data_IF_469919072223
#
_entry.id   IF_469919072223
#
_cell.length_a   1.000
_cell.length_b   1.000
_cell.length_c   1.000
_cell.angle_alpha   90.00
_cell.angle_beta   90.00
_cell.angle_gamma   90.00
#
_symmetry.space_group_name_H-M   'P 1'
#
loop_
_entity.id
_entity.type
_entity.pdbx_description
1 polymer ?
#
# COMPACT_ATOMS: atom_id res chain seq x y z
N UNK A 1 17.23 34.73 5.34
CA UNK A 1 16.33 36.01 4.17
C UNK A 1 16.55 37.26 4.52
N UNK A 2 16.91 37.42 3.64
CA UNK A 2 17.33 39.22 3.35
C UNK A 2 16.13 39.95 2.99
N UNK A 3 15.90 40.92 3.38
CA UNK A 3 14.43 41.71 3.32
C UNK A 3 14.60 42.18 1.61
N UNK A 4 15.41 41.43 0.62
CA UNK A 4 15.62 42.68 -0.36
C UNK A 4 15.68 41.46 -1.58
N UNK A 5 14.36 40.05 -1.19
CA UNK A 5 14.10 39.22 -2.26
C UNK A 5 13.22 39.62 -3.09
N UNK A 6 13.48 39.38 -4.64
CA UNK A 6 12.85 40.04 -5.60
C UNK A 6 11.56 39.84 -5.71
N UNK A 7 10.96 37.66 -5.02
CA UNK A 7 9.63 37.65 -5.08
C UNK A 7 8.56 38.61 -3.97
N UNK A 8 9.42 38.75 -2.72
CA UNK A 8 8.64 39.63 -1.72
C UNK A 8 8.97 41.00 -2.05
N UNK A 9 9.31 41.61 -2.94
CA UNK A 9 9.04 43.05 -3.48
C UNK A 9 7.75 42.75 -4.49
N UNK A 10 7.91 41.87 -5.30
CA UNK A 10 6.26 41.54 -6.32
C UNK A 10 5.17 41.23 -5.74
N UNK A 11 5.17 40.64 -5.02
CA UNK A 11 3.87 40.94 -3.76
C UNK A 11 3.89 41.72 -3.17
N UNK A 12 4.50 42.94 -2.68
CA UNK A 12 4.19 44.17 -1.52
C UNK A 12 3.96 44.82 -2.39
N UNK A 13 4.30 45.44 -4.04
CA UNK A 13 3.64 46.10 -5.37
C UNK A 13 2.58 45.69 -5.72
N UNK A 14 2.07 44.84 -5.86
CA UNK A 14 0.76 44.29 -6.15
C UNK A 14 -0.29 45.82 -6.12
N UNK A 15 -0.95 46.61 -7.17
CA UNK A 15 -1.93 47.32 -6.98
C UNK A 15 -3.11 46.52 -5.95
N UNK A 16 -3.62 47.76 -5.08
CA UNK A 16 -4.85 47.54 -4.65
C UNK A 16 -6.07 47.48 -4.71
N UNK A 17 -6.60 46.24 -4.94
CA UNK A 17 -7.72 45.73 -5.35
C UNK A 17 -7.22 44.42 -6.97
N UNK A 18 -6.19 43.76 -6.72
CA UNK A 18 -5.80 42.84 -7.36
C UNK A 18 -6.68 41.70 -6.54
N UNK A 19 -7.01 40.82 -7.39
CA UNK A 19 -8.27 39.41 -7.30
C UNK A 19 -7.27 39.15 -6.65
N UNK A 20 -7.57 38.52 -5.36
CA UNK A 20 -6.51 37.65 -3.95
C UNK A 20 -6.09 36.42 -5.00
N UNK A 21 -4.93 36.06 -4.96
CA UNK A 21 -4.82 34.95 -5.73
C UNK A 21 -4.96 33.40 -5.47
N UNK A 22 -5.76 33.04 -6.32
CA UNK A 22 -6.13 31.54 -6.08
C UNK A 22 -5.44 30.77 -5.51
N UNK A 23 -6.69 29.69 -4.31
CA UNK A 23 -5.47 28.81 -3.42
C UNK A 23 -4.82 27.62 -4.70
N UNK A 24 -5.22 27.77 -5.92
CA UNK A 24 -4.41 27.53 -6.96
C UNK A 24 -3.18 27.68 -7.28
N UNK A 25 -3.18 28.89 -7.30
CA UNK A 25 -2.52 30.10 -7.93
C UNK A 25 -1.23 29.98 -6.64
N UNK A 26 -1.14 30.18 -5.04
CA UNK A 26 -0.84 30.15 -3.84
C UNK A 26 0.38 28.56 -4.34
N UNK A 27 -0.83 27.36 -4.17
CA UNK A 27 -0.34 26.11 -4.29
C UNK A 27 1.13 25.23 -5.46
N UNK A 28 0.28 26.12 -6.59
CA UNK A 28 1.20 26.27 -7.77
C UNK A 28 2.66 26.60 -7.32
N UNK A 29 2.79 28.22 -6.93
CA UNK A 29 3.61 28.58 -6.65
C UNK A 29 4.61 27.99 -5.31
N UNK A 30 4.52 27.66 -4.05
CA UNK A 30 4.84 26.81 -3.22
C UNK A 30 4.94 25.54 -3.87
N UNK A 31 4.45 25.14 -4.78
CA UNK A 31 5.22 23.69 -6.15
C UNK A 31 6.57 24.13 -6.40
N UNK A 32 6.32 24.88 -6.96
CA UNK A 32 7.68 25.70 -7.51
C UNK A 32 8.99 25.92 -6.79
N UNK A 33 8.74 26.58 -5.78
CA UNK A 33 9.69 26.83 -4.75
C UNK A 33 9.96 25.72 -4.20
N UNK A 34 9.19 24.75 -3.56
CA UNK A 34 9.49 23.44 -2.92
C UNK A 34 10.64 23.10 -4.10
N UNK A 35 10.28 22.78 -5.16
CA UNK A 35 10.76 21.89 -6.24
C UNK A 35 12.51 22.41 -6.42
N UNK A 36 12.71 23.70 -6.70
CA UNK A 36 13.44 24.69 -6.73
C UNK A 36 14.63 24.65 -5.56
N UNK A 37 14.21 24.23 -4.79
CA UNK A 37 15.13 24.11 -3.73
C UNK A 37 15.51 22.30 -3.01
N UNK A 38 14.52 21.22 -3.30
CA UNK A 38 14.97 20.16 -3.62
C UNK A 38 15.96 20.10 -4.80
N UNK A 39 16.25 20.96 -6.01
CA UNK A 39 17.30 20.49 -6.64
C UNK A 39 18.33 20.77 -6.72
N UNK A 40 18.61 22.00 -5.67
CA UNK A 40 19.78 22.82 -5.02
C UNK A 40 20.48 22.18 -4.38
N UNK A 41 19.84 21.01 -3.29
CA UNK A 41 20.29 20.27 -2.46
C UNK A 41 21.44 19.08 -3.25
N UNK A 42 20.90 18.29 -4.13
CA UNK A 42 21.25 17.38 -4.93
C UNK A 42 22.46 17.52 -5.62
N UNK A 43 23.96 18.33 -5.38
CA UNK A 43 24.93 18.64 -5.73
C UNK A 43 25.85 18.20 -5.08
N UNK A 44 26.55 16.81 -4.94
CA UNK A 44 27.62 16.60 -4.42
C UNK A 44 28.54 15.33 -5.15
N UNK A 45 29.65 14.70 -5.07
CA UNK A 45 30.14 14.79 -6.20
C UNK A 45 30.48 13.31 -6.14
N UNK A 46 30.49 12.68 -7.56
CA UNK A 46 30.91 11.33 -7.51
C UNK A 46 32.04 11.03 -6.86
N UNK A 47 32.58 9.75 -6.79
CA UNK A 47 33.81 9.10 -6.84
C UNK A 47 33.61 7.55 -6.96
N UNK A 48 33.84 7.22 -8.26
CA UNK A 48 34.49 5.94 -8.92
C UNK A 48 35.14 4.86 -7.37
N UNK A 49 34.32 3.95 -7.70
CA UNK A 49 35.43 2.26 -7.32
C UNK A 49 34.91 0.97 -7.92
N UNK A 50 35.74 0.90 -9.40
CA UNK A 50 35.69 -0.60 -9.59
C UNK A 50 36.07 -1.51 -9.14
N UNK A 51 35.56 -2.51 -8.73
CA UNK A 51 36.29 -3.96 -8.65
C UNK A 51 35.43 -5.31 -8.81
N UNK A 52 36.10 -6.28 -9.83
CA UNK A 52 35.70 -7.10 -10.29
C UNK A 52 35.67 -8.80 -9.95
N UNK A 53 34.43 -9.58 -9.82
CA UNK A 53 34.81 -10.79 -10.30
C UNK A 53 34.49 -11.45 -8.76
N UNK A 54 34.60 -12.83 -8.91
CA UNK A 54 33.61 -14.04 -9.51
C UNK A 54 32.16 -14.19 -9.03
N UNK A 55 31.77 -15.46 -10.24
CA UNK A 55 30.70 -16.42 -10.07
C UNK A 55 30.56 -17.23 -9.52
N UNK A 56 29.63 -17.59 -8.81
CA UNK A 56 29.15 -19.51 -9.28
C UNK A 56 27.98 -19.81 -8.87
N UNK A 57 27.48 -20.52 -9.42
CA UNK A 57 26.35 -21.59 -9.96
C UNK A 57 25.33 -21.64 -8.60
N UNK A 58 24.08 -22.10 -8.90
CA UNK A 58 23.46 -22.31 -9.80
C UNK A 58 21.90 -22.78 -9.13
N UNK A 59 20.44 -22.30 -9.68
CA UNK A 59 19.49 -23.18 -9.15
C UNK A 59 18.60 -22.52 -10.67
N UNK A 60 18.01 -23.26 -11.26
CA UNK A 60 17.24 -23.33 -12.31
C UNK A 60 15.69 -23.04 -12.23
N UNK A 61 15.45 -21.79 -12.13
CA UNK A 61 14.00 -22.05 -12.21
C UNK A 61 13.48 -21.98 -13.30
N UNK A 62 12.77 -22.80 -13.97
CA UNK A 62 12.05 -22.86 -15.59
C UNK A 62 10.88 -21.40 -15.56
N UNK A 63 11.54 -20.66 -15.86
CA UNK A 63 10.58 -19.24 -16.20
C UNK A 63 9.86 -19.65 -17.34
N UNK A 64 8.05 -19.42 -17.41
CA UNK A 64 7.60 -19.67 -18.06
C UNK A 64 7.41 -17.94 -18.42
N UNK A 65 7.81 -17.72 -19.72
CA UNK A 65 7.35 -16.48 -20.09
C UNK A 65 6.25 -16.29 -20.33
N UNK A 66 5.29 -15.62 -19.90
CA UNK A 66 4.09 -15.35 -20.55
C UNK A 66 3.70 -13.92 -19.72
N UNK A 67 4.26 -13.09 -20.87
CA UNK A 67 4.14 -11.78 -20.87
C UNK A 67 2.94 -11.35 -21.37
N UNK A 68 2.31 -11.10 -20.31
CA UNK A 68 0.90 -9.75 -20.86
C UNK A 68 1.15 -7.96 -20.50
N UNK A 69 2.11 -7.40 -21.16
CA UNK A 69 1.48 -6.07 -21.34
C UNK A 69 0.29 -5.97 -21.71
N UNK A 70 -0.15 -5.74 -20.78
CA UNK A 70 -1.97 -4.64 -21.52
C UNK A 70 -1.86 -3.16 -21.15
N UNK A 71 -0.88 -3.07 -22.60
CA UNK A 71 -1.61 -1.51 -23.12
C UNK A 71 -2.58 -1.33 -23.07
N UNK A 72 -3.45 0.06 -22.50
CA UNK A 72 -4.55 0.41 -23.41
C UNK A 72 -5.73 0.23 -23.80
N UNK A 73 -6.90 -0.22 -23.31
CA UNK A 73 -7.92 -0.44 -23.57
C UNK A 73 -9.41 0.57 -23.37
N UNK A 74 -9.39 1.22 -23.89
CA UNK A 74 -10.54 2.61 -23.45
C UNK A 74 -11.70 1.63 -24.14
N UNK A 75 -12.52 1.67 -23.01
CA UNK A 75 -13.89 0.69 -22.96
C UNK A 75 -14.33 0.21 -21.76
N UNK A 76 -14.91 0.77 -20.71
CA UNK A 76 -16.19 0.27 -20.16
C UNK A 76 -16.06 -1.36 -19.59
N UNK A 77 -15.38 -1.86 -18.26
CA UNK A 77 -15.47 -2.66 -17.38
C UNK A 77 -16.78 -2.42 -16.39
N UNK A 78 -17.61 -3.06 -17.02
CA UNK A 78 -18.54 -3.26 -16.03
C UNK A 78 -17.86 -3.99 -15.31
N UNK A 79 -17.68 -3.83 -13.23
CA UNK A 79 -16.98 -5.23 -13.02
C UNK A 79 -17.58 -6.23 -12.70
N UNK A 80 -17.87 -7.31 -13.99
CA UNK A 80 -18.12 -8.24 -13.97
C UNK A 80 -17.49 -9.20 -12.67
N UNK A 81 -18.05 -9.94 -11.60
CA UNK A 81 -17.62 -10.76 -10.51
C UNK A 81 -16.48 -11.44 -11.08
N UNK A 82 -15.22 -11.31 -10.84
CA UNK A 82 -14.11 -12.45 -11.92
C UNK A 82 -14.12 -13.54 -11.53
N UNK A 83 -13.75 -14.39 -12.46
CA UNK A 83 -14.45 -15.66 -12.94
C UNK A 83 -13.30 -16.44 -11.84
N UNK A 84 -13.47 -16.39 -10.30
CA UNK A 84 -12.43 -16.98 -9.61
C UNK A 84 -12.91 -18.57 -9.32
N UNK A 85 -12.61 -19.16 -9.38
CA UNK A 85 -13.40 -20.77 -9.05
C UNK A 85 -12.58 -20.85 -7.39
N UNK A 86 -11.74 -20.78 -7.15
CA UNK A 86 -11.49 -21.43 -5.95
C UNK A 86 -9.71 -20.55 -6.20
N UNK A 87 -9.97 -20.19 -4.15
CA UNK A 87 -8.39 -19.78 -3.33
C UNK A 87 -8.43 -19.95 -2.33
N UNK A 88 -7.19 -21.28 -2.93
CA UNK A 88 -6.84 -21.84 -2.20
C UNK A 88 -5.19 -21.35 -0.96
N UNK A 89 -4.87 -21.59 0.18
CA UNK A 89 -4.06 -21.25 0.32
C UNK A 89 -3.22 -22.66 1.25
N UNK A 90 -1.93 -22.19 1.34
CA UNK A 90 -0.82 -23.44 1.75
C UNK A 90 -0.78 -23.50 3.44
N UNK A 91 -1.28 -22.14 3.52
CA UNK A 91 -0.85 -22.31 5.00
C UNK A 91 -1.79 -22.91 6.03
N UNK A 92 -1.92 -23.89 6.11
CA UNK A 92 -2.40 -25.15 6.85
C UNK A 92 -1.31 -26.08 8.08
N UNK A 93 -1.32 -25.66 8.99
CA UNK A 93 -2.88 -25.58 9.46
C UNK A 93 -2.93 -24.31 10.18
N UNK A 94 -4.04 -23.48 10.04
CA UNK A 94 -4.51 -22.55 10.97
C UNK A 94 -3.85 -22.57 12.18
N UNK A 95 -3.91 -21.79 12.92
CA UNK A 95 -3.72 -21.52 14.01
C UNK A 95 -4.76 -22.28 15.10
N UNK A 96 -4.29 -23.67 15.74
CA UNK A 96 -5.39 -24.59 15.92
C UNK A 96 -6.54 -24.24 17.11
N UNK A 97 -6.44 -23.37 17.82
CA UNK A 97 -7.21 -22.78 18.94
C UNK A 97 -6.89 -21.38 19.29
N UNK A 98 -7.77 -20.88 19.67
CA UNK A 98 -7.84 -19.55 20.42
C UNK A 98 -7.14 -19.83 21.58
N UNK A 99 -6.29 -19.36 21.50
CA UNK A 99 -4.71 -19.84 22.64
C UNK A 99 -4.20 -20.45 21.96
N UNK A 100 -3.33 -20.83 20.90
CA UNK A 100 -1.81 -20.95 20.87
C UNK A 100 -1.32 -20.52 19.32
N UNK A 101 -1.10 -19.49 19.72
CA UNK A 101 0.48 -19.04 20.24
C UNK A 101 0.73 -17.75 20.55
N UNK A 102 0.48 -17.02 21.74
CA UNK A 102 1.00 -15.79 21.75
C UNK A 102 2.69 -15.69 22.31
N UNK A 103 3.47 -16.98 21.58
CA UNK A 103 4.76 -16.82 21.69
C UNK A 103 5.15 -17.89 20.30
N UNK A 104 4.81 -17.48 18.82
CA UNK A 104 5.65 -17.09 18.11
C UNK A 104 6.37 -16.07 18.16
N UNK A 105 6.87 -15.73 19.20
CA UNK A 105 8.28 -15.15 19.80
C UNK A 105 8.91 -14.65 18.58
N UNK A 106 8.78 -15.08 17.21
CA UNK A 106 10.08 -15.16 16.13
C UNK A 106 9.23 -15.37 14.57
N UNK A 107 9.42 -14.32 13.77
CA UNK A 107 9.42 -14.82 12.59
C UNK A 107 10.30 -15.87 12.06
N UNK A 108 9.23 -17.25 11.35
CA UNK A 108 9.47 -18.11 11.04
C UNK A 108 11.00 -18.40 9.76
N UNK A 109 11.54 -19.41 9.87
CA UNK A 109 12.46 -19.24 8.82
C UNK A 109 12.00 -19.37 7.56
N UNK A 110 11.11 -20.22 7.16
CA UNK A 110 10.16 -19.68 5.71
C UNK A 110 10.09 -18.48 5.36
N UNK A 111 9.14 -17.38 6.58
CA UNK A 111 9.17 -16.01 6.21
C UNK A 111 10.29 -15.31 5.72
N UNK A 112 11.19 -15.86 6.95
CA UNK A 112 12.74 -14.57 6.42
C UNK A 112 13.11 -15.00 5.01
N UNK A 113 13.00 -16.64 4.76
CA UNK A 113 13.61 -16.76 3.35
C UNK A 113 12.19 -16.11 2.42
N UNK A 114 11.40 -16.51 2.56
CA UNK A 114 10.54 -15.64 1.63
C UNK A 114 10.68 -14.43 0.99
N UNK A 115 10.41 -13.27 2.62
CA UNK A 115 10.77 -11.81 2.41
C UNK A 115 12.36 -11.79 1.97
N UNK A 116 13.27 -12.53 2.23
CA UNK A 116 14.45 -12.17 1.65
C UNK A 116 14.27 -12.55 -0.35
N UNK A 117 13.81 -13.12 -0.54
CA UNK A 117 13.60 -13.68 -2.13
C UNK A 117 13.11 -12.27 -2.46
N UNK A 118 11.93 -11.88 -2.39
CA UNK A 118 11.21 -10.43 -2.31
C UNK A 118 11.89 -9.73 -2.39
N UNK A 119 12.59 -9.02 -1.66
CA UNK A 119 13.92 -8.16 -1.08
C UNK A 119 14.38 -8.34 -2.82
N UNK A 120 14.95 -9.49 -2.94
CA UNK A 120 16.37 -9.32 -4.19
C UNK A 120 15.63 -9.25 -5.32
N UNK A 121 14.55 -9.45 -5.36
CA UNK A 121 13.35 -9.56 -6.28
C UNK A 121 13.15 -7.83 -6.59
N UNK A 122 12.55 -7.36 -5.58
CA UNK A 122 12.55 -5.78 -5.23
C UNK A 122 13.39 -5.02 -5.73
N UNK A 123 14.73 -5.15 -5.31
CA UNK A 123 15.77 -4.17 -5.66
C UNK A 123 16.11 -4.44 -7.80
N UNK A 124 15.35 -5.18 -8.18
CA UNK A 124 15.56 -4.82 -9.63
C UNK A 124 14.25 -4.11 -10.36
N UNK A 125 13.36 -3.90 -9.37
CA UNK A 125 12.20 -3.84 -10.27
C UNK A 125 12.22 -2.29 -10.61
N UNK A 126 11.41 -1.77 -11.26
CA UNK A 126 11.54 -0.45 -12.27
C UNK A 126 11.02 0.31 -11.46
N UNK A 127 11.83 1.92 -11.31
CA UNK A 127 10.98 2.98 -10.20
C UNK A 127 9.79 3.67 -11.56
N UNK A 128 8.83 4.02 -11.12
CA UNK A 128 7.71 4.85 -11.67
C UNK A 128 7.79 6.45 -11.17
N UNK A 129 7.87 7.25 -12.39
CA UNK A 129 8.15 8.49 -11.92
C UNK A 129 6.43 8.70 -11.62
N UNK A 130 6.57 10.04 -10.60
CA UNK A 130 5.31 10.76 -10.46
C UNK A 130 5.93 12.21 -10.58
N UNK A 131 5.30 12.74 -11.68
CA UNK A 131 4.49 14.57 -12.33
C UNK A 131 4.39 15.17 -10.88
N UNK A 132 4.33 16.44 -11.07
CA UNK A 132 3.22 17.10 -10.15
C UNK A 132 2.32 17.57 -11.33
N UNK A 133 1.23 17.46 -9.80
CA UNK A 133 -0.54 17.52 -10.74
C UNK A 133 -0.95 15.87 -11.01
N UNK A 134 -0.06 14.56 -10.94
CA UNK A 134 -0.74 12.92 -11.22
C UNK A 134 -1.36 12.82 -9.83
N UNK A 135 -1.93 11.88 -9.95
CA UNK A 135 -2.32 10.73 -8.83
C UNK A 135 -2.73 9.50 -9.02
N UNK A 136 -2.40 8.92 -7.43
CA UNK A 136 -2.55 7.41 -7.29
C UNK A 136 -3.69 6.33 -7.87
N UNK A 137 -3.94 5.99 -8.85
CA UNK A 137 -5.36 4.91 -8.62
C UNK A 137 -4.93 4.18 -8.53
N UNK A 138 -6.01 3.38 -7.96
CA UNK A 138 -5.87 2.43 -7.24
C UNK A 138 -7.49 1.29 -7.42
N UNK A 139 -7.33 0.53 -8.58
CA UNK A 139 -8.77 -0.65 -8.41
C UNK A 139 -8.20 -1.46 -7.54
N UNK A 140 -9.32 -1.98 -6.66
CA UNK A 140 -9.42 -2.84 -5.68
C UNK A 140 -10.71 -4.02 -6.39
N UNK A 141 -10.22 -5.29 -6.40
CA UNK A 141 -10.86 -6.34 -7.00
C UNK A 141 -11.57 -7.50 -5.45
N UNK A 142 -12.48 -7.53 -4.96
CA UNK A 142 -12.18 -8.08 -3.88
C UNK A 142 -13.48 -8.31 -3.11
N UNK A 143 -13.69 -9.31 -1.67
CA UNK A 143 -14.71 -9.88 -1.28
C UNK A 143 -14.57 -9.32 0.30
N UNK A 144 -15.79 -8.92 0.49
CA UNK A 144 -15.33 -8.81 1.78
C UNK A 144 -16.97 -9.17 2.88
N UNK A 145 -16.90 -9.21 3.99
CA UNK A 145 -17.93 -9.25 5.09
C UNK A 145 -19.02 -8.14 4.92
N UNK A 146 -20.18 -8.68 4.80
CA UNK A 146 -21.41 -7.76 5.38
C UNK A 146 -21.89 -8.34 6.48
N UNK A 147 -21.25 -7.53 7.47
CA UNK A 147 -22.38 -8.18 8.84
C UNK A 147 -23.45 -7.97 8.77
N UNK A 148 -24.45 -8.79 9.56
CA UNK A 148 -25.54 -8.70 10.20
C UNK A 148 -25.60 -8.91 11.01
N UNK A 149 -27.09 -8.68 11.99
CA UNK A 149 -26.78 -8.79 13.48
C UNK A 149 -26.14 -9.93 14.36
N UNK A 150 -25.62 -10.25 15.15
CA UNK A 150 -25.46 -11.24 15.54
C UNK A 150 -24.28 -12.19 15.17
N UNK A 151 -22.74 -11.21 15.04
CA UNK A 151 -21.54 -11.46 14.43
C UNK A 151 -21.88 -12.72 13.23
N UNK A 152 -22.94 -12.43 12.49
CA UNK A 152 -23.35 -13.39 11.13
C UNK A 152 -23.12 -12.45 9.85
N UNK A 153 -22.76 -12.97 8.92
CA UNK A 153 -22.11 -12.24 7.44
C UNK A 153 -21.97 -12.87 7.05
N UNK A 154 -22.23 -12.29 5.23
CA UNK A 154 -22.27 -12.77 3.85
C UNK A 154 -21.25 -11.80 3.56
N UNK A 155 -20.09 -12.99 2.88
CA UNK A 155 -19.13 -12.88 2.31
C UNK A 155 -19.49 -11.80 1.21
N UNK A 156 -19.59 -10.60 0.25
CA UNK A 156 -19.89 -10.35 -0.93
C UNK A 156 -18.84 -9.40 -1.84
N UNK A 157 -19.17 -9.62 -3.08
CA UNK A 157 -17.97 -9.07 -3.55
C UNK A 157 -18.06 -6.97 -3.66
N UNK A 158 -16.76 -6.94 -3.43
CA UNK A 158 -17.19 -5.55 -3.22
C UNK A 158 -15.88 -4.59 -3.96
N UNK A 159 -15.97 -4.12 -5.09
CA UNK A 159 -15.07 -3.48 -6.02
C UNK A 159 -14.59 -2.42 -5.62
N UNK A 160 -13.66 -2.04 -5.47
CA UNK A 160 -13.80 -0.15 -5.37
C UNK A 160 -12.33 0.44 -5.97
N UNK A 161 -12.56 1.81 -6.51
CA UNK A 161 -11.68 2.41 -7.43
C UNK A 161 -11.02 3.42 -6.43
N UNK A 162 -9.80 3.75 -5.92
CA UNK A 162 -9.49 4.98 -5.29
C UNK A 162 -8.63 6.51 -6.32
N UNK A 163 -9.07 7.26 -6.43
CA UNK A 163 -8.00 8.55 -7.23
C UNK A 163 -7.68 9.13 -5.82
N UNK A 164 -6.17 9.44 -5.71
CA UNK A 164 -5.45 9.93 -4.23
C UNK A 164 -4.53 10.57 -4.68
N UNK A 165 -4.46 11.68 -3.89
CA UNK A 165 -3.40 12.83 -3.74
C UNK A 165 -1.93 12.53 -3.16
N UNK A 166 -1.11 12.13 -3.74
CA UNK A 166 -0.14 11.72 -3.65
C UNK A 166 0.37 12.66 -2.72
N UNK A 167 0.32 13.80 -2.06
CA UNK A 167 0.35 14.32 -1.09
C UNK A 167 -0.63 13.66 0.05
N UNK A 168 0.33 12.37 1.34
CA UNK A 168 -0.91 11.63 1.95
C UNK A 168 -1.50 10.82 1.90
N UNK A 169 -1.39 10.37 0.45
CA UNK A 169 -2.63 9.72 -0.12
C UNK A 169 -4.10 10.03 0.70
N UNK A 170 -4.33 11.02 0.23
CA UNK A 170 -5.62 11.76 0.62
C UNK A 170 -6.89 11.18 -0.24
N UNK A 171 -7.62 10.59 -0.05
CA UNK A 171 -8.49 10.34 -1.14
C UNK A 171 -9.77 11.55 -1.69
N UNK A 172 -9.31 11.67 -3.08
CA UNK A 172 -9.84 12.94 -4.13
C UNK A 172 -11.27 12.02 -4.71
N UNK A 173 -11.15 10.74 -4.73
CA UNK A 173 -12.79 10.40 -5.28
C UNK A 173 -12.18 8.67 -5.23
N UNK A 174 -13.75 8.41 -5.17
CA UNK A 174 -13.93 6.57 -3.94
C UNK A 174 -15.33 6.39 -4.74
N UNK A 175 -14.95 5.11 -5.64
CA UNK A 175 -15.81 4.66 -6.03
C UNK A 175 -16.55 2.72 -5.46
N UNK A 176 -17.67 2.74 -5.33
CA UNK A 176 -17.83 1.10 -5.62
C UNK A 176 -18.71 0.91 -6.52
N UNK A 177 -18.41 0.31 -7.53
CA UNK A 177 -18.63 0.00 -8.42
C UNK A 177 -19.06 1.28 -9.57
N UNK A 178 -20.47 2.13 -9.94
CA UNK A 178 -20.68 3.16 -10.33
C UNK A 178 -21.29 4.38 -9.15
N UNK A 179 -21.13 3.84 -8.11
CA UNK A 179 -21.70 5.22 -7.10
C UNK A 179 -20.73 5.54 -6.77
N UNK A 180 -20.49 6.67 -6.63
CA UNK A 180 -19.79 7.53 -5.82
C UNK A 180 -19.93 7.56 -4.49
N UNK A 181 -19.00 6.90 -3.73
CA UNK A 181 -18.91 6.94 -2.07
C UNK A 181 -19.25 8.11 -1.00
N UNK A 182 -18.23 9.24 -1.84
CA UNK A 182 -18.69 10.42 -1.39
C UNK A 182 -19.88 10.78 -1.38
N UNK A 183 -20.94 10.74 -2.45
CA UNK A 183 -22.20 10.63 -2.78
C UNK A 183 -23.69 10.40 -1.72
N UNK A 184 -22.90 8.93 -1.66
CA UNK A 184 -23.78 8.26 -0.41
C UNK A 184 -24.12 8.64 1.13
N UNK A 185 -23.32 9.77 1.40
CA UNK A 185 -24.01 10.65 2.66
C UNK A 185 -23.56 10.18 3.88
N UNK A 186 -22.88 8.97 3.76
CA UNK A 186 -21.58 8.53 4.74
C UNK A 186 -20.26 9.03 4.57
N UNK A 187 -19.90 9.76 4.09
CA UNK A 187 -18.83 10.78 4.05
C UNK A 187 -19.46 12.18 4.12
N UNK A 188 -18.61 12.80 4.82
CA UNK A 188 -19.04 14.18 5.11
C UNK A 188 -17.57 15.28 4.00
N UNK A 189 -18.51 15.71 2.94
CA UNK A 189 -17.65 15.52 1.95
C UNK A 189 -16.35 16.66 1.49
N UNK A 190 -16.43 17.49 2.04
CA UNK A 190 -15.57 18.48 1.80
C UNK A 190 -15.05 19.42 3.20
N UNK A 191 -15.23 18.23 4.52
CA UNK A 191 -14.88 18.18 6.17
C UNK A 191 -13.79 17.25 5.40
N UNK A 192 -13.69 16.09 4.73
CA UNK A 192 -12.65 14.78 4.80
C UNK A 192 -11.58 15.68 4.27
N UNK A 193 -11.50 16.33 3.21
CA UNK A 193 -10.25 16.40 2.24
C UNK A 193 -9.47 17.33 3.42
N UNK A 194 -10.41 19.04 3.47
CA UNK A 194 -9.58 20.05 4.57
C UNK A 194 -8.82 19.38 5.78
N UNK A 195 -10.15 18.72 6.52
CA UNK A 195 -9.68 17.69 7.40
C UNK A 195 -8.11 16.61 7.61
N UNK A 196 -8.12 15.93 6.35
CA UNK A 196 -7.14 15.24 6.18
C UNK A 196 -5.76 16.34 6.10
N UNK A 197 -5.90 17.11 5.12
CA UNK A 197 -4.67 18.48 4.95
C UNK A 197 -4.66 18.98 6.20
N UNK A 198 -5.38 19.21 7.11
CA UNK A 198 -5.02 19.73 8.53
C UNK A 198 -4.25 18.98 9.13
N UNK A 199 -4.91 17.26 9.11
CA UNK A 199 -4.46 16.67 9.74
C UNK A 199 -2.74 16.48 9.64
N UNK A 200 -2.55 16.34 8.20
CA UNK A 200 -1.52 15.93 7.38
C UNK A 200 -0.88 17.44 7.89
N UNK A 201 -0.91 18.55 8.08
CA UNK A 201 -0.31 19.74 8.47
C UNK A 201 -0.13 19.86 10.19
N UNK A 202 -0.96 18.79 10.69
CA UNK A 202 -0.59 19.45 12.06
C UNK A 202 -0.04 18.12 12.62
N UNK A 203 0.26 16.99 12.38
CA UNK A 203 1.06 15.90 12.56
C UNK A 203 2.04 15.44 11.98
N UNK A 204 2.13 15.99 10.63
CA UNK A 204 3.38 15.32 9.68
C UNK A 204 3.11 14.24 9.01
N UNK A 205 4.00 14.05 7.82
CA UNK A 205 3.06 12.54 7.14
C UNK A 205 3.94 11.31 7.94
N UNK A 206 3.49 10.13 7.77
CA UNK A 206 3.52 8.87 8.48
C UNK A 206 3.40 7.87 7.76
N UNK A 207 3.57 6.62 8.21
CA UNK A 207 3.06 5.40 7.16
C UNK A 207 1.62 5.56 6.96
N UNK A 208 0.85 6.31 7.76
CA UNK A 208 -0.47 6.41 7.53
C UNK A 208 -1.45 7.14 6.16
N UNK A 209 -0.24 8.13 6.65
CA UNK A 209 -0.43 9.14 5.59
C UNK A 209 0.93 9.69 4.84
N UNK A 210 1.38 9.04 4.13
CA UNK A 210 2.53 8.79 3.17
C UNK A 210 2.58 9.75 2.26
N UNK A 211 3.82 11.07 2.40
CA UNK A 211 3.80 11.46 1.06
C UNK A 211 5.31 10.94 0.41
N UNK A 212 5.57 11.40 -1.18
CA UNK A 212 6.64 10.92 -1.62
C UNK A 212 8.19 11.49 -0.94
N UNK A 213 7.87 12.65 -0.11
CA UNK A 213 9.01 13.25 0.47
C UNK A 213 9.82 12.55 1.57
N UNK A 214 8.47 12.20 2.72
CA UNK A 214 8.04 11.29 3.23
C UNK A 214 9.34 9.53 3.21
N UNK A 215 8.59 9.13 1.95
CA UNK A 215 9.44 8.09 1.32
C UNK A 215 10.80 7.93 1.51
N UNK A 216 11.25 9.12 0.53
CA UNK A 216 12.29 9.25 -0.03
C UNK A 216 13.12 9.46 1.07
N UNK A 217 13.11 10.02 2.55
CA UNK A 217 13.28 10.20 3.51
C UNK A 217 13.83 9.10 4.61
N UNK A 218 13.03 7.74 4.20
CA UNK A 218 13.24 6.76 5.12
C UNK A 218 14.60 6.26 4.43
N UNK A 219 15.35 5.16 6.04
CA UNK A 219 16.08 4.98 5.80
C UNK A 219 16.14 3.62 5.82
N UNK A 220 16.93 3.07 4.12
CA UNK A 220 17.32 1.90 4.00
C UNK A 220 17.77 0.74 4.70
N UNK A 221 18.27 1.14 5.73
CA UNK A 221 18.86 0.31 7.02
C UNK A 221 17.86 -0.62 7.76
N UNK A 222 17.45 -1.83 7.63
CA UNK A 222 16.52 -2.69 7.97
C UNK A 222 15.51 -2.75 9.61
N UNK A 223 16.71 -2.66 10.26
CA UNK A 223 16.64 -2.51 11.53
C UNK A 223 16.29 -1.01 12.17
N UNK A 224 16.79 -0.08 11.35
CA UNK A 224 16.44 1.31 11.88
C UNK A 224 15.12 1.77 10.98
N UNK A 225 14.62 1.78 10.03
CA UNK A 225 13.46 1.55 9.60
C UNK A 225 12.16 0.57 10.22
N UNK A 226 12.65 -0.48 10.49
CA UNK A 226 11.61 -1.37 11.33
C UNK A 226 11.56 -0.41 12.68
N UNK A 227 12.38 -0.01 13.46
CA UNK A 227 12.42 0.86 14.96
C UNK A 227 11.36 2.40 14.49
N UNK A 228 11.97 3.10 13.41
CA UNK A 228 11.28 4.08 13.01
C UNK A 228 10.08 3.85 12.37
N UNK A 229 9.05 2.71 12.27
CA UNK A 229 7.93 2.52 11.85
C UNK A 229 6.91 1.91 12.62
N UNK A 230 7.72 1.58 13.53
CA UNK A 230 7.32 1.11 15.01
C UNK A 230 6.73 2.03 16.02
N UNK A 231 7.47 2.85 15.74
CA UNK A 231 7.70 4.83 16.85
C UNK A 231 5.80 5.08 16.17
N UNK A 232 6.06 4.75 15.03
CA UNK A 232 4.78 5.82 14.31
C UNK A 232 3.46 5.13 14.30
N UNK A 233 3.40 3.79 14.64
CA UNK A 233 1.82 3.20 14.88
C UNK A 233 1.64 3.26 16.63
N UNK A 234 -0.11 3.91 16.60
CA UNK A 234 -0.21 4.30 18.00
C UNK A 234 0.12 3.11 19.28
N UNK A 235 -0.27 3.24 20.25
CA UNK A 235 -0.21 1.97 21.19
C UNK A 235 -2.10 1.61 21.31
N UNK A 236 -1.63 0.04 21.81
CA UNK A 236 -3.61 -0.55 21.67
C UNK A 236 -3.62 -1.49 22.31
N UNK A 237 -4.12 -1.79 23.50
CA UNK A 237 -4.48 -2.87 24.27
C UNK A 237 -4.93 -4.30 23.97
N UNK A 238 -5.58 -4.07 22.29
CA UNK A 238 -6.10 -5.46 22.02
C UNK A 238 -5.20 -6.00 20.72
N UNK A 239 -4.20 -5.56 20.33
CA UNK A 239 -3.07 -5.74 19.52
C UNK A 239 -1.66 -5.76 19.78
N UNK A 240 -0.99 -6.32 19.22
CA UNK A 240 0.84 -5.99 19.45
C UNK A 240 1.26 -5.24 18.43
N UNK A 241 1.90 -4.22 19.07
CA UNK A 241 2.61 -3.34 17.90
C UNK A 241 2.89 -3.61 16.68
N UNK A 242 3.25 -5.00 16.25
CA UNK A 242 3.77 -5.61 15.44
C UNK A 242 2.73 -6.03 14.46
N UNK A 243 1.57 -6.64 14.55
CA UNK A 243 0.18 -6.14 14.48
C UNK A 243 -0.32 -5.02 13.64
N UNK A 244 -0.12 -4.06 14.85
CA UNK A 244 -0.95 -2.56 14.08
C UNK A 244 0.12 -2.51 13.23
N UNK A 245 1.42 -2.71 12.98
CA UNK A 245 2.20 -2.42 12.30
C UNK A 245 1.93 -2.78 11.03
N UNK A 246 1.85 -4.02 11.05
CA UNK A 246 1.28 -4.83 9.75
C UNK A 246 0.30 -4.47 9.35
N UNK A 247 -1.00 -4.29 9.67
CA UNK A 247 -2.18 -3.87 9.19
C UNK A 247 -1.79 -2.41 8.70
N UNK A 248 -0.75 -1.54 8.90
CA UNK A 248 -0.52 0.07 8.25
C UNK A 248 0.10 -0.37 7.35
N UNK A 249 0.81 -1.37 7.44
CA UNK A 249 1.41 -1.34 5.83
C UNK A 249 0.51 -1.93 4.75
N UNK A 250 -0.38 -2.67 5.12
CA UNK A 250 -1.67 -3.23 4.23
C UNK A 250 -1.95 -2.27 3.49
N UNK A 251 -2.01 -1.26 4.35
CA UNK A 251 -2.79 -0.12 3.70
C UNK A 251 -1.87 1.37 3.09
N UNK A 252 -0.37 0.63 3.18
CA UNK A 252 0.81 1.58 2.82
C UNK A 252 0.82 0.96 1.42
N UNK A 253 0.84 -0.74 1.38
CA UNK A 253 0.94 -0.93 0.08
C UNK A 253 -0.31 -0.79 -0.83
N UNK A 254 -1.26 -1.27 -0.32
CA UNK A 254 -2.76 -0.49 -1.16
C UNK A 254 -2.33 0.97 -1.68
N UNK A 255 -2.14 1.49 -1.37
CA UNK A 255 -2.08 3.05 -1.59
C UNK A 255 -1.44 3.72 -2.28
N UNK A 256 0.21 3.26 -2.07
CA UNK A 256 1.18 3.57 -2.57
C UNK A 256 2.62 2.95 -2.89
N UNK A 257 2.41 2.00 -3.16
CA UNK A 257 3.61 0.53 -3.41
C UNK A 257 4.22 0.78 -4.57
N UNK A 258 3.21 1.38 -5.83
CA UNK A 258 4.07 2.31 -6.67
C UNK A 258 4.95 3.14 -6.88
N UNK A 259 4.93 3.80 -5.42
CA UNK A 259 5.85 5.06 -5.09
C UNK A 259 6.65 4.86 -4.58
N UNK A 260 7.11 3.54 -3.90
CA UNK A 260 8.00 3.50 -3.41
C UNK A 260 9.30 2.77 -4.08
N UNK A 261 10.26 3.59 -3.78
CA UNK A 261 12.11 3.27 -4.66
C UNK A 261 12.04 1.51 -4.93
N UNK A 262 12.74 0.61 -5.63
CA UNK A 262 13.01 -0.54 -5.61
C UNK A 262 13.76 -1.12 -4.08
N UNK A 263 14.57 0.07 -3.59
CA UNK A 263 15.54 -0.17 -2.29
C UNK A 263 14.82 0.39 -1.22
N UNK A 264 13.88 1.06 -1.01
CA UNK A 264 13.34 1.31 -0.11
C UNK A 264 12.40 0.15 -0.31
N UNK A 265 11.15 -0.86 -0.92
CA UNK A 265 10.52 -1.43 -1.20
C UNK A 265 11.22 -3.33 -0.52
N UNK A 266 12.74 -3.56 -1.18
CA UNK A 266 13.50 -4.12 -0.60
C UNK A 266 13.68 -4.09 0.84
N UNK A 267 13.95 -2.81 1.48
CA UNK A 267 14.53 -2.42 2.94
C UNK A 267 13.13 -2.80 3.82
N UNK A 268 12.11 -2.39 3.03
CA UNK A 268 10.34 -2.78 3.74
C UNK A 268 10.38 -4.54 4.16
N UNK A 269 10.59 -5.14 3.08
CA UNK A 269 10.56 -6.87 2.61
C UNK A 269 11.61 -7.29 4.26
N UNK A 270 13.05 -6.57 3.75
CA UNK A 270 13.87 -6.75 4.59
C UNK A 270 14.06 -6.55 6.59
N UNK A 271 12.96 -5.05 6.80
CA UNK A 271 13.00 -5.04 7.66
C UNK A 271 11.58 -5.78 8.32
N UNK A 272 10.67 -6.06 8.14
CA UNK A 272 9.48 -7.06 8.37
C UNK A 272 10.20 -8.58 9.06
N UNK A 273 11.46 -8.44 8.50
CA UNK A 273 12.53 -10.23 8.84
C UNK A 273 12.30 -10.26 10.54
N UNK A 274 12.66 -8.59 11.26
CA UNK A 274 13.19 -8.44 12.66
C UNK A 274 11.41 -8.11 13.48
N UNK A 275 10.10 -8.43 12.53
CA UNK A 275 8.44 -8.67 13.36
C UNK A 275 8.70 -10.56 13.94
N UNK A 276 7.50 -10.30 14.95
CA UNK A 276 7.29 -11.43 15.53
C UNK A 276 5.98 -11.99 14.98
N UNK A 277 5.60 -13.20 14.90
CA UNK A 277 4.77 -13.86 14.64
C UNK A 277 4.66 -13.65 12.98
N UNK A 278 5.43 -13.61 11.93
CA UNK A 278 4.88 -13.76 10.87
C UNK A 278 5.68 -15.07 10.06
N UNK A 279 4.22 -15.81 9.58
CA UNK A 279 4.64 -17.17 8.56
C UNK A 279 4.53 -16.83 7.16
N UNK A 280 4.95 -17.75 6.32
CA UNK A 280 4.62 -17.40 4.87
C UNK A 280 4.59 -18.78 3.98
N UNK A 281 4.10 -18.51 2.88
CA UNK A 281 2.59 -19.79 2.42
C UNK A 281 2.36 -18.99 1.41
N UNK A 282 1.31 -20.04 0.96
CA UNK A 282 1.29 -19.58 -1.05
C UNK A 282 -0.28 -19.12 -1.07
N UNK A 283 -0.87 -18.79 -1.65
CA UNK A 283 -1.88 -18.55 -2.17
C UNK A 283 -2.41 -18.67 -3.86
N UNK A 284 -3.47 -19.44 -4.10
CA UNK A 284 -3.51 -19.55 -5.72
C UNK A 284 -4.64 -18.48 -5.88
N UNK A 285 -4.52 -17.69 -7.33
CA UNK A 285 -6.25 -16.98 -7.97
C UNK A 285 -5.44 -17.28 -9.19
N UNK A 286 -6.65 -17.61 -10.26
CA UNK A 286 -6.65 -17.83 -11.30
C UNK A 286 -5.46 -18.78 -12.01
N UNK A 287 -4.89 -19.27 -11.61
CA UNK A 287 -3.84 -19.92 -11.65
C UNK A 287 -2.35 -19.50 -11.42
N UNK A 288 -2.27 -18.36 -11.01
CA UNK A 288 -1.04 -17.45 -10.22
C UNK A 288 -0.99 -17.91 -9.03
N UNK A 289 0.06 -18.15 -8.84
CA UNK A 289 1.13 -18.99 -7.25
C UNK A 289 1.32 -17.05 -6.71
N UNK A 290 0.96 -16.39 -5.89
CA UNK A 290 1.27 -15.48 -4.55
C UNK A 290 2.16 -16.04 -3.94
N UNK A 291 3.18 -15.10 -2.91
CA UNK A 291 3.25 -15.12 -1.86
C UNK A 291 2.91 -14.69 -0.75
N UNK A 292 2.13 -15.70 0.00
CA UNK A 292 1.16 -15.18 1.37
C UNK A 292 2.64 -15.06 2.41
N UNK A 293 2.51 -13.31 2.96
CA UNK A 293 2.67 -13.52 4.24
C UNK A 293 1.97 -12.86 5.05
N UNK A 294 2.14 -13.49 6.58
CA UNK A 294 1.18 -13.93 7.45
C UNK A 294 1.36 -13.12 8.64
N UNK A 295 0.60 -12.26 9.45
CA UNK A 295 0.78 -12.04 10.48
C UNK A 295 -0.18 -12.20 11.31
N UNK A 296 -0.28 -12.97 12.70
CA UNK A 296 -1.31 -13.52 13.17
C UNK A 296 -1.34 -12.96 14.98
N UNK A 297 -2.43 -12.56 15.37
CA UNK A 297 -2.63 -11.90 16.95
C UNK A 297 -3.75 -12.16 17.06
N UNK A 298 -3.42 -13.10 18.51
CA UNK A 298 -4.92 -13.21 18.96
C UNK A 298 -5.83 -13.83 17.94
N UNK A 299 -6.86 -13.29 17.61
CA UNK A 299 -8.47 -13.51 16.96
C UNK A 299 -8.43 -13.17 15.65
N UNK A 300 -6.94 -12.99 14.87
CA UNK A 300 -6.80 -12.47 13.50
C UNK A 300 -5.61 -12.70 13.08
N UNK A 301 -6.19 -13.06 11.97
CA UNK A 301 -5.00 -13.78 10.84
C UNK A 301 -4.54 -12.48 9.75
N UNK A 302 -3.84 -11.75 9.51
CA UNK A 302 -3.81 -10.40 8.14
C UNK A 302 -2.75 -11.14 7.36
N UNK A 303 -3.28 -11.10 5.97
CA UNK A 303 -2.13 -11.57 4.79
C UNK A 303 -1.75 -10.57 4.04
N UNK A 304 -0.14 -10.32 3.89
CA UNK A 304 -0.29 -9.70 2.65
C UNK A 304 0.38 -10.44 1.42
N UNK A 305 -0.70 -10.52 0.13
CA UNK A 305 0.24 -11.57 -0.86
C UNK A 305 0.83 -10.63 -2.07
N UNK A 306 1.67 -11.24 -2.18
CA UNK A 306 3.10 -10.44 -2.79
C UNK A 306 3.09 -11.35 -4.17
N UNK A 307 3.15 -10.78 -5.55
CA UNK A 307 3.46 -11.42 -6.61
C UNK A 307 5.15 -11.92 -6.57
N UNK A 308 5.47 -12.90 -6.82
CA UNK A 308 6.85 -13.35 -7.04
C UNK A 308 7.94 -12.84 -7.65
N UNK A 309 7.45 -12.55 -8.85
CA UNK A 309 8.35 -11.88 -10.37
C UNK A 309 8.60 -11.08 -9.91
N UNK A 310 7.49 -10.00 -9.59
CA UNK A 310 7.72 -8.30 -9.74
C UNK A 310 8.08 -7.98 -7.94
N UNK A 311 7.77 -8.41 -6.60
CA UNK A 311 8.00 -8.53 -5.36
C UNK A 311 6.55 -7.21 -5.10
N UNK A 312 5.95 -6.65 -6.27
CA UNK A 312 4.60 -6.13 -5.59
C UNK A 312 3.44 -6.58 -4.22
N UNK A 313 3.31 -5.77 -3.84
CA UNK A 313 1.91 -6.32 -2.97
C UNK A 313 1.04 -6.04 -3.62
N UNK A 314 0.02 -7.45 -4.01
CA UNK A 314 -1.18 -7.44 -5.02
C UNK A 314 -2.33 -7.33 -4.27
N UNK A 315 -2.48 -7.99 -2.65
CA UNK A 315 -3.41 -8.28 -2.52
C UNK A 315 -3.57 -8.42 -1.09
N UNK A 316 -4.35 -8.54 -0.29
CA UNK A 316 -4.92 -8.97 0.97
C UNK A 316 -5.65 -9.75 1.81
N UNK A 317 -5.62 -10.43 2.78
CA UNK A 317 -6.55 -11.36 3.44
C UNK A 317 -6.75 -11.30 4.46
N UNK A 318 -7.72 -11.24 5.11
CA UNK A 318 -8.17 -11.14 6.73
C UNK A 318 -8.95 -12.51 6.98
N UNK A 319 -8.46 -13.64 7.87
CA UNK A 319 -9.30 -14.48 8.50
C UNK A 319 -9.35 -13.84 9.77
N UNK A 320 -10.70 -14.01 10.08
CA UNK A 320 -11.05 -13.97 11.80
C UNK A 320 -11.21 -15.93 12.46
N UNK A 321 -10.10 -15.37 13.30
CA UNK A 321 -9.96 -16.94 13.99
C UNK A 321 -11.05 -16.74 15.05
N UNK A 322 -12.16 -15.95 15.52
CA UNK A 322 -13.10 -15.70 16.09
C UNK A 322 -14.27 -16.69 16.16
N UNK A 323 -14.20 -17.88 16.56
CA UNK A 323 -15.79 -18.71 16.40
C UNK A 323 -16.57 -18.36 16.77
N UNK A 324 -16.70 -17.04 17.13
CA UNK A 324 -18.52 -16.41 17.22
C UNK A 324 -18.85 -16.11 15.84
N UNK A 325 -17.91 -15.40 15.07
CA UNK A 325 -18.14 -14.72 13.49
C UNK A 325 -18.65 -16.33 12.75
N UNK A 326 -19.92 -16.56 12.26
CA UNK A 326 -20.62 -17.02 11.92
C UNK A 326 -20.18 -16.39 10.64
N UNK A 327 -19.46 -17.04 9.06
CA UNK A 327 -19.43 -16.28 8.08
C UNK A 327 -20.31 -17.34 6.87
N UNK A 328 -20.92 -16.71 6.28
CA UNK A 328 -21.69 -17.33 4.72
C UNK A 328 -21.07 -17.46 3.79
N UNK A 329 -20.14 -17.99 3.47
CA UNK A 329 -19.82 -18.32 1.96
C UNK A 329 -20.50 -17.49 0.69
N UNK A 330 -19.46 -16.52 -0.14
CA UNK A 330 -20.42 -15.89 -1.57
C UNK A 330 -21.45 -16.78 -2.25
N UNK A 331 -22.52 -16.52 -2.51
CA UNK A 331 -23.67 -17.52 -3.36
C UNK A 331 -22.71 -17.48 -5.16
N UNK A 332 -21.54 -16.65 -5.44
CA UNK A 332 -21.23 -16.61 -6.65
C UNK A 332 -20.01 -16.12 -6.50
N UNK A 333 -18.86 -16.87 -6.82
CA UNK A 333 -17.46 -16.38 -7.46
C UNK A 333 -16.70 -17.68 -6.19
N UNK A 334 -15.61 -17.02 -5.87
CA UNK A 334 -14.69 -17.95 -5.08
C UNK A 334 -14.77 -19.02 -4.28
N UNK A 335 -14.93 -20.13 -4.31
CA UNK A 335 -14.33 -20.42 -2.40
C UNK A 335 -13.11 -20.23 -2.02
N UNK A 336 -13.10 -20.34 -0.80
CA UNK A 336 -12.03 -19.43 0.20
C UNK A 336 -12.00 -20.61 0.98
N UNK A 337 -10.66 -21.20 1.04
CA UNK A 337 -10.51 -22.18 2.07
C UNK A 337 -8.50 -21.23 2.66
N UNK A 338 -9.31 -21.08 3.57
CA UNK A 338 -10.15 -20.84 4.51
C UNK A 338 -10.86 -19.73 4.12
N UNK A 339 -12.15 -19.93 4.61
CA UNK A 339 -13.33 -19.34 4.84
C UNK A 339 -12.48 -17.61 5.00
N UNK A 340 -12.70 -16.23 4.74
CA UNK A 340 -11.91 -14.98 4.84
C UNK A 340 -13.08 -14.00 5.07
N UNK A 341 -12.82 -12.94 5.89
CA UNK A 341 -13.94 -11.80 6.22
C UNK A 341 -13.56 -10.90 5.39
N UNK A 342 -12.27 -10.94 4.86
CA UNK A 342 -11.96 -9.81 3.66
C UNK A 342 -10.58 -10.93 2.75
N UNK A 343 -10.52 -10.58 1.41
CA UNK A 343 -9.75 -10.90 0.20
C UNK A 343 -10.16 -9.84 -0.47
N UNK A 344 -9.17 -9.25 -0.56
CA UNK A 344 -9.13 -8.33 -2.20
C UNK A 344 -7.35 -8.39 -2.93
N UNK A 345 -7.82 -8.41 -4.02
CA UNK A 345 -6.46 -7.98 -5.02
C UNK A 345 -6.25 -6.62 -5.40
N UNK A 346 -5.46 -5.60 -6.00
CA UNK A 346 -5.15 -4.40 -6.07
C UNK A 346 -4.18 -3.74 -6.94
N UNK A 347 -4.63 -3.22 -8.05
CA UNK A 347 -3.82 -2.09 -9.11
C UNK A 347 -3.27 -1.08 -9.11
N UNK A 348 -2.10 -0.60 -9.06
CA UNK A 348 -1.98 0.77 -9.04
C UNK A 348 -1.34 1.67 -10.24
N UNK A 349 -1.81 2.63 -10.73
CA UNK A 349 -1.72 3.42 -11.97
C UNK A 349 -1.31 4.80 -11.67
N UNK A 350 -0.64 5.89 -12.27
CA UNK A 350 -1.02 7.27 -11.85
C UNK A 350 -1.11 7.23 -13.24
N UNK A 351 -2.15 8.66 -12.71
CA UNK A 351 -3.11 8.84 -14.16
C UNK A 351 -3.36 10.38 -13.80
N UNK A 352 -3.29 11.20 -14.86
CA UNK A 352 -3.06 12.45 -15.13
C UNK A 352 -4.26 13.27 -14.85
N UNK A 353 -5.54 12.64 -14.70
CA UNK A 353 -7.22 12.58 -14.06
C UNK A 353 -7.37 12.46 -13.45
N UNK A 354 -8.91 12.77 -12.63
CA UNK A 354 -9.59 11.92 -11.66
C UNK A 354 -10.70 11.32 -12.62
N UNK A 355 -10.65 11.56 -13.94
CA UNK A 355 -11.72 11.05 -14.96
C UNK A 355 -11.00 10.37 -15.48
N UNK A 356 -9.75 9.45 -15.39
CA UNK A 356 -9.24 8.28 -16.04
C UNK A 356 -8.99 7.27 -14.71
N UNK A 357 -9.58 5.38 -15.77
CA UNK A 357 -10.00 4.41 -15.24
C UNK A 357 -8.88 3.63 -15.60
#
# INVERSE_FOLDING_TARGET
MTRTDADLTAVRDLPPGSPDPSDESVSRTWYLLSARQAAARGRAPRRLARWLVPVAAGLTVTAVALGAVTVGGVGGHRFATPNIALVEASHQPLPTERGTNPGLTRTTPEAITALEELARTAERAQTVDLRAGQFVHVLIEGWAVHLTDNWAGTVEFQPRELWLDPQGMIPLKVLNGDENMFDSGRADREGDLEHARNFLRDNGPSIVSPTPQWLAGLTTEPQALLALLRADVPDNETFTKDQQLWDAMTYLYQRCDILLSPQLRAALLRAFQGMDGLTAGTVMIDDIELVAIRQTDGNSAIEILFDPVTAWAVGRRSISLDDRLRLTPPRSGPKFDPLVDYHATWRQNIVDSLDER
#
